data_IF_654761503139
#
_entry.id   IF_654761503139
#
_cell.length_a   1.000
_cell.length_b   1.000
_cell.length_c   1.000
_cell.angle_alpha   90.00
_cell.angle_beta   90.00
_cell.angle_gamma   90.00
#
_symmetry.space_group_name_H-M   'P 1'
#
loop_
_entity.id
_entity.type
_entity.pdbx_description
1 polymer ?
#
# COMPACT_ATOMS: atom_id res chain seq x y z
N UNK A 1 7.18 46.14 62.56
CA UNK A 1 5.97 46.55 62.15
C UNK A 1 5.72 47.42 60.80
N UNK A 2 5.12 46.78 59.97
CA UNK A 2 4.70 47.22 58.69
C UNK A 2 5.78 47.54 57.40
N UNK A 3 5.80 46.44 56.68
CA UNK A 3 6.57 46.24 55.14
C UNK A 3 5.27 47.02 54.65
N UNK A 4 5.92 48.19 54.12
CA UNK A 4 4.94 48.79 53.01
C UNK A 4 4.95 48.78 51.22
N UNK A 5 4.03 48.27 50.88
CA UNK A 5 4.10 47.31 49.79
C UNK A 5 4.86 48.19 48.61
N UNK A 6 5.54 47.15 47.63
CA UNK A 6 5.33 47.65 45.86
C UNK A 6 4.21 46.81 45.38
N UNK A 7 3.44 47.71 44.60
CA UNK A 7 2.21 46.75 43.83
C UNK A 7 3.32 46.29 42.43
N UNK A 8 3.32 45.14 41.53
CA UNK A 8 3.34 44.35 40.57
C UNK A 8 2.70 45.25 39.42
N UNK A 9 3.77 46.05 38.88
CA UNK A 9 3.11 46.63 37.52
C UNK A 9 3.11 45.60 36.59
N UNK A 10 2.31 44.79 36.38
CA UNK A 10 1.43 44.49 34.94
C UNK A 10 1.02 44.90 34.22
N UNK A 11 2.65 45.48 33.19
CA UNK A 11 2.93 46.08 31.87
C UNK A 11 2.79 44.64 30.72
N UNK A 12 1.77 44.84 30.15
CA UNK A 12 1.86 43.54 29.22
C UNK A 12 2.56 43.78 28.10
N UNK A 13 4.02 42.96 27.95
CA UNK A 13 4.29 42.33 26.44
C UNK A 13 4.67 40.84 26.39
N UNK A 14 4.14 39.69 25.46
CA UNK A 14 4.75 38.43 25.64
C UNK A 14 5.88 38.63 25.20
N UNK A 15 6.80 37.78 26.57
CA UNK A 15 7.72 36.79 26.60
C UNK A 15 8.11 35.49 25.70
N UNK A 16 7.54 35.74 24.59
CA UNK A 16 8.24 34.46 23.64
C UNK A 16 9.28 35.52 22.69
N UNK A 17 10.53 34.84 22.88
CA UNK A 17 11.34 35.64 21.84
C UNK A 17 10.59 35.00 20.10
N UNK A 18 10.69 36.16 18.97
CA UNK A 18 10.26 35.49 17.80
C UNK A 18 11.97 34.95 17.77
N UNK A 19 12.18 33.88 17.94
CA UNK A 19 13.13 32.85 17.21
C UNK A 19 12.19 32.22 16.28
N UNK A 20 11.89 32.75 15.00
CA UNK A 20 11.94 31.96 13.93
C UNK A 20 12.76 30.87 13.15
N UNK A 21 12.58 30.01 14.55
CA UNK A 21 13.42 28.67 14.39
C UNK A 21 12.80 27.86 12.72
N UNK A 22 13.55 28.21 12.05
CA UNK A 22 13.28 27.43 10.14
C UNK A 22 13.84 26.23 10.68
N UNK A 23 12.59 25.65 10.79
CA UNK A 23 12.45 23.92 10.56
C UNK A 23 13.11 23.93 9.29
N UNK A 24 14.31 23.83 9.16
CA UNK A 24 14.74 22.85 8.04
C UNK A 24 13.81 21.64 7.57
N UNK A 25 13.15 21.41 6.85
CA UNK A 25 12.67 20.14 6.92
C UNK A 25 13.55 19.61 6.21
N UNK A 26 13.81 18.80 7.03
CA UNK A 26 14.50 17.58 6.25
C UNK A 26 14.11 16.89 4.74
N UNK A 27 14.77 17.07 3.92
CA UNK A 27 14.06 16.77 2.51
C UNK A 27 13.56 15.25 3.02
N UNK A 28 11.99 14.84 2.88
CA UNK A 28 11.61 13.56 3.42
C UNK A 28 11.86 12.52 2.73
N UNK A 29 12.23 11.48 2.90
CA UNK A 29 12.76 10.23 1.95
C UNK A 29 11.79 9.60 0.58
N UNK A 30 10.32 10.06 1.75
CA UNK A 30 8.78 10.24 0.92
C UNK A 30 8.43 10.60 -0.50
N UNK A 31 9.15 11.92 -0.52
CA UNK A 31 9.52 13.18 -1.25
C UNK A 31 9.44 12.24 -2.87
N UNK A 32 10.48 11.01 -2.19
CA UNK A 32 10.82 10.27 -3.61
C UNK A 32 9.62 9.55 -3.92
N UNK A 33 9.01 9.61 -3.71
CA UNK A 33 7.95 8.66 -4.08
C UNK A 33 7.36 9.29 -5.53
N UNK A 34 6.80 8.41 -6.41
CA UNK A 34 6.61 9.12 -7.73
C UNK A 34 5.66 8.42 -8.12
N UNK A 35 4.15 8.24 -6.84
CA UNK A 35 3.40 8.55 -6.71
C UNK A 35 2.67 9.64 -6.31
N UNK A 36 1.63 9.80 -6.67
CA UNK A 36 0.61 10.59 -5.99
C UNK A 36 -0.15 10.85 -4.38
N UNK A 37 0.01 11.81 -3.57
CA UNK A 37 -0.83 11.66 -2.54
C UNK A 37 -2.29 10.96 -2.40
N UNK A 38 -2.05 10.08 -1.23
CA UNK A 38 -3.53 9.53 -1.61
C UNK A 38 -4.50 9.74 -0.29
N UNK A 39 -5.57 10.43 -0.26
CA UNK A 39 -6.46 10.63 0.65
C UNK A 39 -6.96 9.11 1.52
N UNK A 40 -6.66 8.81 2.54
CA UNK A 40 -7.21 7.95 3.11
C UNK A 40 -7.67 6.63 2.27
N UNK A 41 -6.63 5.83 1.71
CA UNK A 41 -7.05 4.87 0.55
C UNK A 41 -8.13 3.50 1.21
N UNK A 42 -8.44 3.23 2.30
CA UNK A 42 -9.07 2.65 2.67
C UNK A 42 -8.10 1.29 3.43
N UNK A 43 -8.46 0.26 3.84
CA UNK A 43 -8.30 -1.33 4.60
C UNK A 43 -7.71 -1.82 3.30
N UNK A 44 -6.36 -2.64 2.76
CA UNK A 44 -6.52 -3.58 1.84
C UNK A 44 -7.09 -4.95 2.21
N UNK A 45 -7.87 -5.36 0.92
CA UNK A 45 -8.13 -6.62 1.52
C UNK A 45 -7.04 -7.73 2.09
N UNK A 46 -7.06 -8.77 2.66
CA UNK A 46 -6.75 -9.68 3.67
C UNK A 46 -6.02 -10.82 1.94
N UNK A 47 -7.53 -10.81 1.04
CA UNK A 47 -7.46 -11.81 0.82
C UNK A 47 -5.96 -11.40 -0.94
N UNK A 48 -5.69 -13.02 -1.42
CA UNK A 48 -4.63 -12.09 -2.35
C UNK A 48 -5.24 -12.62 -3.77
N UNK A 49 -4.52 -12.38 -4.89
CA UNK A 49 -4.96 -12.48 -6.18
C UNK A 49 -4.95 -14.27 -6.18
N UNK A 50 -3.88 -15.13 -5.88
CA UNK A 50 -4.30 -16.50 -6.09
C UNK A 50 -5.52 -17.11 -5.39
N UNK A 51 -6.29 -16.63 -4.25
CA UNK A 51 -7.33 -17.07 -3.47
C UNK A 51 -8.17 -16.85 -4.68
N UNK A 52 -8.58 -15.14 -5.44
CA UNK A 52 -9.27 -15.28 -6.35
C UNK A 52 -9.31 -16.26 -7.51
N UNK A 53 -8.12 -16.52 -7.93
CA UNK A 53 -7.64 -17.80 -9.24
C UNK A 53 -8.30 -18.94 -8.87
N UNK A 54 -8.00 -19.16 -7.47
CA UNK A 54 -8.10 -20.96 -7.12
C UNK A 54 -9.79 -20.59 -6.66
N UNK A 55 -10.34 -19.70 -6.32
CA UNK A 55 -12.00 -19.57 -6.46
C UNK A 55 -12.69 -19.88 -7.87
N UNK A 56 -12.10 -18.73 -8.80
CA UNK A 56 -13.08 -18.90 -10.12
C UNK A 56 -12.23 -20.18 -10.60
N UNK A 57 -11.16 -21.30 -10.86
CA UNK A 57 -11.00 -22.27 -10.68
C UNK A 57 -11.80 -23.59 -10.30
N UNK A 58 -12.22 -22.86 -9.10
CA UNK A 58 -13.52 -24.25 -8.38
C UNK A 58 -14.81 -23.74 -8.85
N UNK A 59 -15.01 -22.75 -9.29
CA UNK A 59 -16.67 -22.28 -10.20
C UNK A 59 -16.57 -22.96 -11.26
N UNK A 60 -15.31 -22.59 -12.03
CA UNK A 60 -15.16 -23.35 -13.15
C UNK A 60 -15.50 -24.89 -13.20
N UNK A 61 -15.30 -25.60 -12.31
CA UNK A 61 -15.27 -26.84 -11.97
C UNK A 61 -16.77 -27.37 -12.02
N UNK A 62 -17.27 -26.15 -11.57
CA UNK A 62 -18.35 -26.77 -11.44
C UNK A 62 -19.49 -26.23 -9.77
N UNK A 63 -18.31 -26.23 -8.80
CA UNK A 63 -18.52 -26.04 -7.26
C UNK A 63 -19.52 -24.77 -7.12
N UNK A 64 -20.36 -24.61 -6.08
CA UNK A 64 -20.81 -23.57 -5.28
C UNK A 64 -19.99 -22.44 -5.00
N UNK A 65 -20.60 -21.11 -5.10
CA UNK A 65 -19.65 -19.65 -4.50
C UNK A 65 -19.51 -20.01 -3.43
N UNK A 66 -19.86 -20.72 -2.26
CA UNK A 66 -19.87 -20.91 -0.98
C UNK A 66 -18.25 -22.28 -0.84
N UNK A 67 -18.76 -23.21 -1.82
CA UNK A 67 -17.76 -24.59 -1.58
C UNK A 67 -16.56 -23.79 -2.32
N UNK A 68 -16.47 -23.01 -3.12
CA UNK A 68 -15.28 -22.69 -4.06
C UNK A 68 -14.60 -20.97 -2.60
N UNK A 69 -15.42 -21.12 -1.93
CA UNK A 69 -14.68 -19.88 -1.44
C UNK A 69 -14.01 -20.21 -0.20
N UNK A 70 -14.62 -21.42 0.62
CA UNK A 70 -13.54 -21.90 1.67
C UNK A 70 -12.40 -23.13 1.00
N UNK A 71 -12.47 -23.30 -0.42
CA UNK A 71 -11.31 -23.63 -0.92
C UNK A 71 -10.23 -23.33 -1.25
N UNK A 72 -10.68 -22.03 -1.37
CA UNK A 72 -9.73 -20.68 -2.16
C UNK A 72 -9.19 -19.88 -0.52
N UNK A 73 -9.74 -20.83 0.58
CA UNK A 73 -8.89 -20.05 1.62
C UNK A 73 -10.08 -18.69 2.56
N UNK A 74 -10.85 -18.39 1.88
CA UNK A 74 -11.66 -17.18 2.18
C UNK A 74 -13.16 -17.56 2.39
N UNK A 75 -13.87 -17.00 3.46
CA UNK A 75 -15.25 -17.41 4.20
C UNK A 75 -16.47 -16.76 3.37
N UNK A 76 -17.16 -18.24 3.38
CA UNK A 76 -18.60 -18.48 2.59
C UNK A 76 -19.36 -16.81 1.50
N UNK A 77 -19.04 -15.99 2.69
CA UNK A 77 -20.07 -14.67 2.48
C UNK A 77 -19.09 -13.82 1.56
N UNK A 78 -17.54 -13.81 1.26
CA UNK A 78 -16.62 -13.07 0.73
C UNK A 78 -16.96 -13.79 -0.67
N UNK A 79 -16.75 -15.52 -0.77
CA UNK A 79 -17.34 -16.12 -2.14
C UNK A 79 -18.25 -15.52 -2.71
N UNK A 80 -19.97 -15.45 -2.46
CA UNK A 80 -20.72 -15.32 -2.38
C UNK A 80 -20.84 -13.97 -3.37
N UNK A 81 -19.95 -12.94 -2.33
CA UNK A 81 -19.54 -11.46 -2.78
C UNK A 81 -18.78 -11.28 -4.17
N UNK A 82 -17.88 -12.33 -4.33
CA UNK A 82 -16.89 -12.26 -5.43
C UNK A 82 -17.46 -12.55 -6.48
N UNK A 83 -18.49 -13.60 -6.69
CA UNK A 83 -19.63 -14.24 -7.24
C UNK A 83 -20.61 -12.99 -8.17
N UNK A 84 -21.17 -12.56 -7.52
CA UNK A 84 -21.96 -11.36 -7.43
C UNK A 84 -21.60 -9.93 -8.33
N UNK A 85 -20.41 -9.91 -7.65
CA UNK A 85 -19.63 -7.95 -7.92
C UNK A 85 -19.07 -8.47 -9.51
N UNK A 86 -18.89 -9.62 -9.99
CA UNK A 86 -18.21 -10.26 -11.28
C UNK A 86 -19.44 -10.37 -12.14
N UNK A 87 -20.73 -10.53 -11.65
CA UNK A 87 -21.62 -10.94 -12.47
C UNK A 87 -21.95 -12.54 -13.14
N UNK A 88 -21.44 -13.27 -12.11
CA UNK A 88 -20.87 -15.08 -12.29
C UNK A 88 -20.14 -15.21 -13.25
N UNK A 89 -19.24 -14.73 -13.90
CA UNK A 89 -17.98 -14.84 -14.45
C UNK A 89 -16.67 -14.81 -14.17
N UNK A 90 -15.46 -15.31 -14.25
CA UNK A 90 -14.38 -14.68 -13.88
C UNK A 90 -13.77 -13.26 -14.80
N UNK A 91 -13.23 -12.40 -14.09
CA UNK A 91 -12.48 -11.04 -14.75
C UNK A 91 -11.60 -11.43 -15.64
N UNK A 92 -11.47 -10.90 -17.02
CA UNK A 92 -10.50 -11.67 -17.67
C UNK A 92 -8.89 -11.77 -17.53
N UNK A 93 -8.47 -11.31 -16.43
CA UNK A 93 -7.22 -11.44 -15.61
C UNK A 93 -7.25 -12.33 -14.91
N UNK A 94 -8.47 -12.81 -14.13
CA UNK A 94 -8.32 -13.88 -13.27
C UNK A 94 -8.94 -15.52 -13.93
N UNK A 95 -9.43 -15.26 -14.92
CA UNK A 95 -9.95 -16.30 -15.69
C UNK A 95 -8.56 -17.71 -15.80
N UNK A 96 -9.30 -19.17 -15.58
CA UNK A 96 -8.04 -20.03 -15.71
C UNK A 96 -7.64 -20.12 -17.20
N UNK A 97 -7.69 -18.89 -18.30
CA UNK A 97 -7.16 -19.16 -19.30
C UNK A 97 -5.72 -17.84 -19.48
N UNK A 98 -6.29 -17.07 -18.28
CA UNK A 98 -5.02 -15.93 -18.06
C UNK A 98 -3.79 -15.96 -18.03
N UNK A 99 -3.13 -15.23 -19.03
CA UNK A 99 -1.04 -15.61 -18.49
C UNK A 99 -1.27 -15.40 -16.93
N UNK A 100 -0.23 -16.21 -16.90
CA UNK A 100 0.57 -16.29 -15.48
C UNK A 100 1.45 -14.73 -15.45
N UNK A 101 1.39 -13.90 -14.15
CA UNK A 101 2.13 -12.77 -13.86
C UNK A 101 3.16 -13.23 -14.74
N UNK A 102 3.82 -12.22 -16.01
CA UNK A 102 5.24 -12.64 -16.24
C UNK A 102 6.51 -11.99 -15.21
N UNK A 103 7.65 -12.59 -15.64
CA UNK A 103 8.45 -12.00 -14.93
C UNK A 103 8.90 -10.73 -15.18
N UNK A 104 8.02 -9.73 -15.62
CA UNK A 104 7.80 -8.39 -15.57
C UNK A 104 7.67 -7.62 -13.92
N UNK A 105 6.45 -8.50 -13.65
CA UNK A 105 6.01 -7.82 -12.11
C UNK A 105 6.18 -8.62 -11.23
N UNK A 106 6.40 -8.17 -10.22
CA UNK A 106 6.54 -8.52 -9.26
C UNK A 106 5.54 -9.24 -8.20
N UNK A 107 5.75 -10.92 -7.66
CA UNK A 107 4.92 -11.16 -6.95
C UNK A 107 4.59 -11.61 -5.58
N UNK A 108 3.35 -11.26 -5.02
CA UNK A 108 2.87 -11.21 -3.44
C UNK A 108 4.47 -11.73 -2.63
N UNK A 109 4.80 -12.80 -3.13
CA UNK A 109 5.86 -13.67 -2.53
C UNK A 109 7.24 -12.46 -2.03
N UNK A 110 7.43 -12.46 -3.62
CA UNK A 110 8.76 -10.92 -3.79
C UNK A 110 8.48 -9.96 -3.06
N UNK A 111 7.58 -9.50 -2.88
CA UNK A 111 7.18 -8.15 -1.87
C UNK A 111 7.22 -8.32 -0.79
N UNK A 112 6.77 -9.66 0.08
CA UNK A 112 6.74 -9.84 1.52
C UNK A 112 8.25 -10.14 1.76
N UNK A 113 9.53 -10.97 0.69
CA UNK A 113 10.75 -10.88 1.12
C UNK A 113 11.34 -9.25 0.48
N UNK A 114 10.73 -8.45 -0.09
CA UNK A 114 11.46 -7.00 0.05
C UNK A 114 10.96 -6.79 1.49
N UNK A 115 10.16 -6.82 1.99
CA UNK A 115 9.30 -5.84 2.98
C UNK A 115 10.15 -6.56 4.13
N UNK A 116 10.58 -7.81 4.53
CA UNK A 116 11.62 -8.35 5.09
C UNK A 116 13.16 -7.81 5.18
N UNK A 117 13.47 -7.98 3.98
CA UNK A 117 15.10 -6.72 3.66
C UNK A 117 14.69 -5.88 4.06
N UNK A 118 14.03 -5.49 3.54
CA UNK A 118 13.72 -3.59 3.82
C UNK A 118 14.02 -3.10 5.64
N UNK A 119 12.97 -4.45 6.61
CA UNK A 119 12.88 -4.19 8.04
C UNK A 119 14.40 -4.34 8.68
N UNK A 120 14.95 -5.49 7.97
CA UNK A 120 16.74 -5.56 8.13
C UNK A 120 17.86 -4.65 7.62
N UNK A 121 17.09 -3.63 6.95
CA UNK A 121 17.92 -2.66 6.31
C UNK A 121 19.06 -2.99 5.28
N UNK A 122 18.70 -3.66 4.61
CA UNK A 122 19.71 -4.44 3.64
C UNK A 122 19.16 -3.11 2.04
N UNK A 123 20.38 -3.30 1.73
CA UNK A 123 20.49 -2.64 0.61
C UNK A 123 19.83 -2.81 -0.99
N UNK A 124 18.89 -2.35 -1.59
CA UNK A 124 18.23 -1.93 -2.77
C UNK A 124 18.79 -3.40 -3.93
N UNK A 125 20.11 -3.38 -4.13
CA UNK A 125 21.34 -3.83 -4.66
C UNK A 125 21.28 -5.54 -4.38
N UNK A 126 21.38 -5.62 -2.73
CA UNK A 126 21.09 -7.23 -2.20
C UNK A 126 20.09 -7.43 -2.29
N UNK A 127 19.10 -6.94 -2.21
CA UNK A 127 17.75 -7.50 -2.41
C UNK A 127 17.37 -7.89 -3.56
N UNK A 128 17.84 -7.04 -4.82
CA UNK A 128 17.89 -7.53 -5.84
C UNK A 128 18.61 -8.80 -6.41
N UNK A 129 19.60 -9.10 -5.64
CA UNK A 129 20.75 -9.77 -6.28
C UNK A 129 19.57 -11.74 -5.75
N UNK A 130 18.89 -11.01 -4.38
CA UNK A 130 18.80 -12.68 -3.92
C UNK A 130 17.13 -13.07 -4.11
N UNK A 131 16.33 -11.69 -4.98
CA UNK A 131 15.09 -12.21 -5.46
C UNK A 131 15.49 -12.53 -7.42
N UNK A 132 16.81 -12.51 -7.62
CA UNK A 132 17.25 -12.25 -9.43
C UNK A 132 16.46 -11.74 -10.16
N UNK A 133 16.32 -10.29 -9.76
CA UNK A 133 15.94 -8.90 -10.41
C UNK A 133 16.93 -8.26 -10.55
N UNK A 134 15.97 -7.14 -11.37
CA UNK A 134 17.00 -5.43 -11.98
C UNK A 134 16.75 -4.92 -10.25
N UNK A 135 18.30 -4.39 -9.62
CA UNK A 135 18.40 -3.18 -8.92
C UNK A 135 16.78 -2.17 -9.26
N UNK A 136 16.60 -1.81 -10.69
CA UNK A 136 15.74 -0.77 -11.16
C UNK A 136 13.98 -1.19 -11.07
N UNK A 137 13.79 -2.53 -10.73
CA UNK A 137 12.56 -3.44 -10.66
C UNK A 137 12.33 -2.75 -9.49
N UNK A 138 13.32 -3.42 -7.98
CA UNK A 138 13.28 -2.98 -6.46
C UNK A 138 12.85 -1.48 -6.44
N UNK A 139 13.72 -0.90 -6.69
CA UNK A 139 14.07 0.90 -6.75
C UNK A 139 12.65 1.37 -6.99
N UNK A 140 12.19 0.89 -7.89
CA UNK A 140 10.87 1.37 -8.52
C UNK A 140 9.75 1.00 -7.98
N UNK A 141 9.51 -0.36 -7.36
CA UNK A 141 8.52 -0.88 -6.24
C UNK A 141 8.14 0.05 -5.45
N UNK A 142 9.80 -0.04 -4.58
CA UNK A 142 9.73 0.72 -3.30
C UNK A 142 9.08 2.04 -3.10
N UNK A 143 9.56 2.96 -4.28
CA UNK A 143 8.93 4.10 -4.36
C UNK A 143 7.25 4.54 -4.67
N UNK A 144 7.36 3.28 -5.24
CA UNK A 144 5.93 3.50 -5.87
C UNK A 144 4.58 2.97 -4.71
N UNK A 145 4.88 1.58 -3.95
CA UNK A 145 4.24 1.07 -3.34
C UNK A 145 4.31 1.57 -2.10
N UNK A 146 5.48 1.96 -1.47
CA UNK A 146 5.47 2.66 0.05
C UNK A 146 4.14 2.81 0.78
N UNK A 147 4.39 2.82 1.79
CA UNK A 147 3.51 3.98 2.54
C UNK A 147 4.32 5.44 2.67
N UNK A 148 3.43 6.16 2.95
CA UNK A 148 4.09 7.61 3.00
C UNK A 148 4.36 8.60 3.95
N UNK A 149 2.99 8.12 4.30
CA UNK A 149 2.37 8.86 5.77
C UNK A 149 3.26 9.05 6.97
N UNK A 150 3.90 8.42 7.03
CA UNK A 150 4.86 8.59 8.19
C UNK A 150 6.64 9.55 7.81
N UNK A 151 6.88 9.97 6.60
CA UNK A 151 7.76 10.64 6.10
C UNK A 151 8.84 9.83 5.51
N UNK A 152 9.14 8.60 5.91
CA UNK A 152 9.79 7.52 5.72
C UNK A 152 8.62 6.66 4.43
N UNK A 153 9.68 6.01 3.64
CA UNK A 153 9.40 4.53 3.29
C UNK A 153 8.51 3.44 3.83
N UNK A 154 8.01 3.15 4.69
CA UNK A 154 7.32 1.94 5.37
C UNK A 154 6.98 1.27 4.49
N UNK A 155 7.76 0.14 4.29
CA UNK A 155 7.64 -0.61 2.90
C UNK A 155 7.16 -1.98 3.84
N UNK A 156 5.13 -2.30 3.55
CA UNK A 156 4.60 -3.45 3.80
C UNK A 156 4.04 -4.28 2.78
N UNK A 157 3.96 -5.78 2.87
CA UNK A 157 3.96 -6.01 1.41
C UNK A 157 2.02 -6.13 0.77
N UNK A 158 1.79 -6.22 1.81
CA UNK A 158 -0.12 -6.18 1.68
C UNK A 158 -0.28 -4.74 1.31
N UNK A 159 0.09 -3.63 2.23
CA UNK A 159 -0.01 -2.34 1.23
C UNK A 159 0.43 -1.93 0.24
N UNK A 160 1.56 -2.64 -0.17
CA UNK A 160 2.61 -2.42 -1.63
C UNK A 160 1.76 -3.02 -2.64
N UNK A 161 1.60 -4.57 -2.31
CA UNK A 161 0.13 -5.27 -3.52
C UNK A 161 -0.67 -4.98 -3.68
N UNK A 162 -1.64 -4.11 -2.70
CA UNK A 162 -2.65 -2.94 -2.57
C UNK A 162 -2.70 -1.72 -3.40
N UNK A 163 -1.78 -1.12 -3.27
CA UNK A 163 -1.14 0.19 -4.31
C UNK A 163 -0.91 -0.27 -5.26
N UNK A 164 -0.14 -1.85 -6.38
CA UNK A 164 0.02 -2.19 -7.45
C UNK A 164 -1.37 -2.47 -7.48
N UNK A 165 -2.52 -3.01 -7.15
CA UNK A 165 -3.37 -3.66 -7.75
C UNK A 165 -4.80 -2.05 -7.73
N UNK A 166 -4.49 -1.49 -7.50
CA UNK A 166 -5.13 0.11 -7.38
C UNK A 166 -4.83 0.96 -8.70
N UNK A 167 -3.28 1.21 -9.08
CA UNK A 167 -2.56 1.85 -9.97
C UNK A 167 -3.15 1.04 -11.37
N UNK A 168 -2.73 -0.44 -11.70
CA UNK A 168 -3.26 -1.07 -12.06
C UNK A 168 -5.20 -1.31 -12.61
N UNK A 169 -5.56 -0.62 -12.01
CA UNK A 169 -7.23 -0.46 -12.08
C UNK A 169 -7.09 0.85 -13.41
N UNK A 170 -6.70 0.57 -14.56
CA UNK A 170 -7.05 1.77 -15.60
C UNK A 170 -8.37 2.63 -15.23
N UNK A 171 -8.33 3.98 -15.24
CA UNK A 171 -9.08 5.15 -15.14
C UNK A 171 -9.74 4.83 -16.41
N UNK A 172 -11.30 4.87 -16.48
CA UNK A 172 -12.68 5.13 -17.67
C UNK A 172 -12.24 6.54 -17.72
N UNK A 173 -11.37 7.06 -19.00
CA UNK A 173 -11.25 8.53 -19.34
C UNK A 173 -12.51 9.27 -19.31
N UNK A 174 -13.37 9.65 -18.09
CA UNK A 174 -14.43 10.29 -18.88
C UNK A 174 -14.15 11.65 -19.18
N UNK A 175 -14.54 11.24 -20.59
CA UNK A 175 -14.43 12.70 -21.92
C UNK A 175 -14.92 13.53 -20.37
N UNK A 176 -14.60 15.14 -20.66
CA UNK A 176 -14.85 15.94 -20.31
C UNK A 176 -16.16 16.17 -21.50
N UNK A 177 -17.50 16.66 -20.55
CA UNK A 177 -18.51 16.89 -21.23
C UNK A 177 -18.93 18.30 -22.13
#
# INVERSE_FOLDING_TARGET
TRIAGRKADSTGRRNTPFQEVYMTTGRRKSERSTRGKLCSPGRPPVWQRENLCRFWRSVALGHSSEVAAVEAGVSGPVGIRWFRSSGGMPPTHLAPSAMSLTNRNLTFSEREEIALECARGTGIRAIARKLSRSPSTVSREIRRNSATRGGDFDYRAITAQWHADRAARRAKGTLPA
#
